data_IF_624658634822
#
_entry.id   IF_624658634822
#
_cell.length_a   1.000
_cell.length_b   1.000
_cell.length_c   1.000
_cell.angle_alpha   90.00
_cell.angle_beta   90.00
_cell.angle_gamma   90.00
#
_symmetry.space_group_name_H-M   'P 1'
#
loop_
_entity.id
_entity.type
_entity.pdbx_description
1 polymer ?
#
# COMPACT_ATOMS: atom_id res chain seq x y z
N UNK A 1 11.10 -2.82 19.77
CA UNK A 1 12.11 -1.47 19.75
C UNK A 1 10.78 -0.47 19.04
N UNK A 2 10.78 1.27 19.51
CA UNK A 2 9.68 1.90 19.39
C UNK A 2 10.70 2.14 17.73
N UNK A 3 9.35 2.65 16.83
CA UNK A 3 9.75 3.36 15.61
C UNK A 3 8.97 4.29 15.53
N UNK A 4 9.67 5.24 15.46
CA UNK A 4 8.74 6.30 14.87
C UNK A 4 8.74 6.89 13.71
N UNK A 5 7.40 7.22 12.93
CA UNK A 5 7.02 7.70 11.29
C UNK A 5 6.43 9.20 11.09
N UNK A 6 6.94 9.14 9.75
CA UNK A 6 6.87 10.91 9.55
C UNK A 6 6.53 10.28 8.31
N UNK A 7 5.47 11.13 7.78
CA UNK A 7 4.98 10.96 6.80
C UNK A 7 5.78 11.97 5.38
N UNK A 8 6.40 11.83 4.51
CA UNK A 8 7.20 13.26 3.94
C UNK A 8 5.89 13.88 3.24
N UNK A 9 5.91 15.15 3.77
CA UNK A 9 5.00 16.71 2.82
C UNK A 9 5.89 17.21 1.72
N UNK A 10 5.98 16.40 0.80
CA UNK A 10 6.09 16.65 -0.29
C UNK A 10 5.72 17.49 -1.21
N UNK A 11 5.90 18.82 -1.57
CA UNK A 11 4.62 19.37 -2.85
C UNK A 11 3.81 18.25 -3.89
N UNK A 12 2.48 18.26 -3.30
CA UNK A 12 1.37 17.73 -4.26
C UNK A 12 1.52 18.28 -5.08
N UNK A 13 1.66 18.31 -6.58
CA UNK A 13 0.96 18.77 -7.72
C UNK A 13 0.03 18.34 -7.95
N UNK A 14 -1.12 18.68 -8.42
CA UNK A 14 -2.45 18.13 -9.26
C UNK A 14 -2.29 17.07 -9.86
N UNK A 15 -2.83 15.65 -9.16
CA UNK A 15 -2.83 14.79 -9.96
C UNK A 15 -3.41 14.20 -11.03
N UNK A 16 -3.25 14.96 -12.65
CA UNK A 16 -4.54 15.07 -13.38
C UNK A 16 -3.85 14.06 -14.62
N UNK A 17 -2.64 13.09 -14.57
CA UNK A 17 -2.19 12.20 -15.60
C UNK A 17 -1.38 10.84 -14.85
N UNK A 18 -2.17 10.25 -14.29
CA UNK A 18 -0.97 8.82 -13.61
C UNK A 18 -1.51 8.21 -14.81
N UNK A 19 0.07 7.45 -15.05
CA UNK A 19 0.08 6.55 -16.25
C UNK A 19 -0.93 5.28 -15.79
N UNK A 20 -1.24 4.78 -16.61
CA UNK A 20 -2.24 3.72 -16.84
C UNK A 20 -0.76 2.41 -16.80
N UNK A 21 -1.50 1.29 -16.20
CA UNK A 21 -0.59 0.75 -15.67
C UNK A 21 0.22 0.04 -16.51
N UNK A 22 1.22 -0.53 -16.41
CA UNK A 22 2.13 -1.20 -17.49
C UNK A 22 1.20 -2.17 -17.59
N UNK A 23 0.72 -2.36 -18.56
CA UNK A 23 0.28 -3.59 -19.42
C UNK A 23 1.56 -4.60 -19.20
N UNK A 24 1.13 -5.60 -18.78
CA UNK A 24 2.10 -6.89 -18.25
C UNK A 24 3.14 -7.30 -19.55
N UNK A 25 4.02 -6.52 -20.02
CA UNK A 25 5.17 -7.36 -20.66
C UNK A 25 5.19 -8.95 -20.18
N UNK A 26 4.22 -9.46 -20.84
CA UNK A 26 4.30 -10.82 -20.66
C UNK A 26 5.59 -11.73 -20.58
N UNK A 27 6.74 -11.73 -19.77
CA UNK A 27 7.80 -12.56 -19.47
C UNK A 27 7.38 -14.22 -19.88
N UNK A 28 8.20 -14.55 -21.52
CA UNK A 28 7.58 -15.99 -21.42
C UNK A 28 7.46 -16.99 -20.54
N UNK A 29 6.64 -17.45 -19.71
CA UNK A 29 6.95 -18.79 -18.59
C UNK A 29 6.54 -18.67 -17.24
N UNK A 30 6.49 -17.03 -17.06
CA UNK A 30 5.86 -16.17 -16.00
C UNK A 30 4.20 -16.70 -15.68
N UNK A 31 3.63 -17.80 -15.26
CA UNK A 31 2.37 -17.58 -14.81
C UNK A 31 1.58 -16.35 -13.84
N UNK A 32 0.86 -15.37 -14.46
CA UNK A 32 -0.10 -14.43 -13.75
C UNK A 32 -0.07 -14.89 -11.78
N UNK A 33 1.20 -14.69 -11.12
CA UNK A 33 1.09 -15.08 -9.83
C UNK A 33 -0.49 -14.51 -9.04
N UNK A 34 -1.14 -15.67 -8.97
CA UNK A 34 -2.66 -15.56 -8.23
C UNK A 34 -2.52 -15.05 -6.98
N UNK A 35 -2.50 -13.44 -6.83
CA UNK A 35 -2.56 -13.40 -5.09
C UNK A 35 -3.57 -13.75 -4.20
N UNK A 36 -2.78 -14.78 -3.35
CA UNK A 36 -3.98 -15.88 -2.48
C UNK A 36 -3.53 -15.71 -1.15
N UNK A 37 -2.32 -14.86 -0.53
CA UNK A 37 -2.23 -14.90 0.76
C UNK A 37 -1.45 -13.40 0.77
N UNK A 38 -0.73 -13.06 1.89
CA UNK A 38 -0.56 -12.06 2.75
C UNK A 38 0.94 -11.65 1.93
N UNK A 39 1.64 -12.81 1.79
CA UNK A 39 2.80 -12.52 1.42
C UNK A 39 3.54 -12.43 -0.48
N UNK A 40 2.02 -12.89 -1.24
CA UNK A 40 2.42 -12.53 -2.53
C UNK A 40 1.51 -11.05 -2.31
N UNK A 41 0.47 -10.39 -1.78
CA UNK A 41 0.53 -9.36 -1.87
C UNK A 41 1.65 -8.03 -1.67
N UNK A 42 2.38 -8.76 -0.12
CA UNK A 42 3.27 -8.00 0.01
C UNK A 42 4.64 -7.87 -1.22
N UNK A 43 4.64 -8.94 -1.85
CA UNK A 43 5.84 -8.63 -3.04
C UNK A 43 5.53 -7.98 -3.74
N UNK A 44 3.84 -7.92 -4.28
CA UNK A 44 3.40 -7.25 -5.70
C UNK A 44 3.37 -5.89 -4.80
N UNK A 45 3.67 -5.42 -3.75
CA UNK A 45 3.06 -4.18 -3.28
C UNK A 45 4.81 -3.22 -3.43
N UNK A 46 5.48 -4.43 -3.03
CA UNK A 46 6.98 -4.19 -3.31
C UNK A 46 7.40 -4.24 -4.65
N UNK A 47 7.47 -4.61 -5.82
CA UNK A 47 7.50 -4.18 -7.01
C UNK A 47 6.70 -3.34 -7.45
N UNK A 48 5.44 -2.85 -7.21
CA UNK A 48 4.86 -1.60 -7.41
C UNK A 48 5.35 -0.30 -6.80
N UNK A 49 6.03 -0.59 -5.75
CA UNK A 49 6.72 0.40 -5.00
C UNK A 49 8.26 0.83 -6.04
N UNK A 50 8.39 -0.50 -6.19
CA UNK A 50 10.16 -0.07 -7.20
C UNK A 50 9.40 0.40 -8.17
N UNK A 51 8.49 -0.10 -8.91
CA UNK A 51 8.26 0.19 -10.73
C UNK A 51 7.69 2.14 -10.27
N UNK A 52 7.19 2.19 -9.56
CA UNK A 52 6.64 3.74 -8.97
C UNK A 52 7.88 4.65 -8.90
N UNK A 53 8.56 4.39 -8.26
CA UNK A 53 9.92 4.91 -7.83
C UNK A 53 10.71 5.35 -9.14
N UNK A 54 10.92 4.27 -9.97
CA UNK A 54 11.29 4.85 -11.39
C UNK A 54 10.79 5.13 -12.18
N UNK A 55 9.74 5.14 -12.16
CA UNK A 55 9.01 5.64 -13.26
C UNK A 55 8.43 7.40 -13.37
N UNK A 56 7.78 7.31 -11.65
CA UNK A 56 7.28 8.89 -11.20
C UNK A 56 8.01 9.72 -9.91
N UNK A 57 9.28 8.68 -9.79
CA UNK A 57 10.09 9.36 -8.59
C UNK A 57 9.81 9.28 -7.42
N UNK A 58 8.69 9.02 -7.50
CA UNK A 58 7.74 8.82 -5.72
C UNK A 58 6.96 7.86 -5.98
N UNK A 59 6.62 6.89 -4.45
CA UNK A 59 5.30 6.28 -4.44
C UNK A 59 4.05 6.91 -3.78
N UNK A 60 3.12 6.87 -4.66
CA UNK A 60 1.99 7.61 -3.37
C UNK A 60 1.17 6.38 -2.62
N UNK A 61 0.60 6.56 -1.81
CA UNK A 61 -0.04 5.96 -0.48
C UNK A 61 -0.85 5.34 -1.43
N UNK A 62 -0.93 4.30 -1.03
CA UNK A 62 -1.11 2.97 -2.13
C UNK A 62 -2.10 2.12 -0.92
N UNK A 63 -3.01 1.62 -1.03
CA UNK A 63 -3.45 0.12 -0.76
C UNK A 63 -4.00 -0.61 -1.50
N UNK A 64 -3.15 -2.19 -1.24
CA UNK A 64 -3.70 -3.35 -1.89
C UNK A 64 -4.45 -3.99 -1.03
N UNK A 65 -5.26 -4.73 -1.43
CA UNK A 65 -6.07 -5.51 -1.05
C UNK A 65 -6.49 -7.01 -1.56
N UNK A 66 -6.96 -8.17 -1.03
CA UNK A 66 -7.12 -9.80 -1.40
C UNK A 66 -8.85 -9.60 -1.19
N UNK A 67 -9.75 -9.28 -1.74
CA UNK A 67 -10.76 -9.18 -2.20
C UNK A 67 -11.37 -9.83 -2.27
N UNK A 68 -13.03 -10.72 -1.97
CA UNK A 68 -13.83 -11.55 -2.41
C UNK A 68 -14.01 -11.54 -3.47
N UNK A 69 -13.80 -10.56 -4.69
CA UNK A 69 -13.85 -10.53 -6.11
C UNK A 69 -12.53 -10.32 -6.76
N UNK A 70 -11.51 -10.94 -5.92
CA UNK A 70 -10.06 -10.77 -6.59
C UNK A 70 -9.37 -9.43 -5.78
N UNK A 71 -7.99 -9.35 -6.33
CA UNK A 71 -7.51 -8.20 -5.72
C UNK A 71 -7.90 -6.48 -6.39
N UNK A 72 -7.60 -5.97 -5.96
CA UNK A 72 -8.31 -4.44 -5.53
C UNK A 72 -6.67 -3.51 -5.15
N UNK A 73 -6.29 -2.50 -5.87
CA UNK A 73 -6.00 -1.18 -5.59
C UNK A 73 -6.48 0.29 -5.33
N UNK A 74 -6.39 0.58 -4.51
CA UNK A 74 -6.92 2.27 -4.10
C UNK A 74 -5.85 2.80 -3.71
N UNK A 75 -5.95 4.26 -4.40
CA UNK A 75 -5.18 5.64 -3.98
C UNK A 75 -5.66 6.50 -3.51
N UNK A 76 -5.40 7.68 -2.54
CA UNK A 76 -6.31 8.32 -2.18
C UNK A 76 -6.12 9.59 -2.93
N UNK A 77 -6.60 10.61 -3.39
CA UNK A 77 -6.74 11.62 -4.38
C UNK A 77 -5.37 12.82 -3.68
N UNK A 78 -5.46 13.09 -2.41
CA UNK A 78 -4.37 13.78 -1.73
C UNK A 78 -4.21 12.98 -0.71
N UNK A 79 -2.85 13.65 0.16
CA UNK A 79 -2.52 13.08 1.80
C UNK A 79 -1.95 15.05 2.60
N UNK A 80 -2.18 16.23 1.90
CA UNK A 80 -1.96 17.33 1.77
C UNK A 80 -1.67 17.73 3.43
N UNK A 81 -2.82 16.89 4.13
CA UNK A 81 -2.53 17.35 6.06
C UNK A 81 -3.36 15.94 6.51
N UNK A 82 -3.42 16.49 7.90
CA UNK A 82 -3.76 15.35 8.66
C UNK A 82 -5.45 14.80 8.62
N UNK A 83 -5.76 15.66 7.94
CA UNK A 83 -7.38 15.37 7.75
C UNK A 83 -7.58 14.26 6.66
N UNK A 84 -6.91 14.65 5.53
CA UNK A 84 -6.60 14.00 4.31
C UNK A 84 -6.10 12.53 4.48
N UNK A 85 -4.93 12.52 5.91
CA UNK A 85 -4.66 10.88 6.53
C UNK A 85 -5.29 10.62 6.53
N UNK A 86 -6.30 10.87 8.11
CA UNK A 86 -7.47 10.83 8.48
C UNK A 86 -8.39 9.62 7.67
N UNK A 87 -8.80 10.73 6.57
CA UNK A 87 -10.08 10.20 5.99
C UNK A 87 -9.33 9.13 4.81
N UNK A 88 -8.52 9.09 4.26
CA UNK A 88 -7.81 8.20 3.99
C UNK A 88 -7.67 6.80 4.27
N UNK A 89 -6.88 7.15 5.83
CA UNK A 89 -7.37 5.61 6.82
C UNK A 89 -8.84 4.94 7.06
N UNK A 90 -9.92 6.06 7.54
CA UNK A 90 -11.20 5.57 7.36
C UNK A 90 -11.74 5.23 5.88
N UNK A 91 -11.25 5.43 4.60
CA UNK A 91 -11.62 5.03 3.59
C UNK A 91 -10.81 3.58 3.10
N UNK A 92 -9.83 3.57 3.36
CA UNK A 92 -9.12 2.02 3.53
C UNK A 92 -9.79 0.80 4.69
N UNK A 93 -9.86 1.63 5.84
CA UNK A 93 -10.85 0.03 6.73
C UNK A 93 -12.06 0.40 6.24
N UNK A 94 -12.65 0.93 5.19
CA UNK A 94 -13.99 0.84 4.33
C UNK A 94 -14.46 -0.16 3.18
N UNK A 95 -13.03 0.34 2.53
CA UNK A 95 -12.32 -0.81 1.44
C UNK A 95 -12.43 -2.35 1.98
N UNK A 96 -11.75 -2.32 2.67
CA UNK A 96 -11.60 -3.66 3.56
C UNK A 96 -12.61 -4.52 3.93
N UNK A 97 -13.51 -3.77 4.31
CA UNK A 97 -15.04 -4.01 4.89
C UNK A 97 -15.85 -4.38 3.75
N UNK A 98 -16.00 -3.58 2.41
CA UNK A 98 -16.59 -3.82 1.02
C UNK A 98 -16.42 -4.63 0.43
N UNK A 99 -15.05 -4.93 0.40
CA UNK A 99 -14.35 -5.90 -0.24
C UNK A 99 -15.05 -7.19 0.32
N UNK A 100 -14.61 -7.62 1.43
CA UNK A 100 -14.37 -8.46 2.35
C UNK A 100 -13.20 -8.89 2.35
N UNK A 101 -12.27 -7.96 2.45
CA UNK A 101 -10.85 -8.47 2.41
C UNK A 101 -10.13 -9.41 3.15
N UNK A 102 -9.18 -10.12 2.72
CA UNK A 102 -8.58 -11.74 3.90
C UNK A 102 -7.52 -10.95 4.06
N UNK A 103 -6.84 -10.04 3.19
CA UNK A 103 -5.64 -9.92 3.32
C UNK A 103 -5.56 -8.21 2.87
N UNK A 104 -4.74 -7.29 3.24
CA UNK A 104 -4.34 -5.92 3.03
C UNK A 104 -2.83 -5.46 3.24
N UNK A 105 -2.44 -4.64 2.55
CA UNK A 105 -0.55 -4.14 2.20
C UNK A 105 -1.26 -2.60 2.12
N UNK A 106 -0.79 -1.28 3.01
CA UNK A 106 -0.71 -0.18 3.31
C UNK A 106 0.57 0.26 2.20
N UNK A 107 1.25 0.90 1.71
CA UNK A 107 2.48 1.15 0.92
C UNK A 107 2.45 2.40 0.90
N UNK A 108 3.65 2.91 1.38
CA UNK A 108 3.66 5.05 1.47
C UNK A 108 5.37 5.08 1.73
N UNK A 109 5.50 5.93 1.48
CA UNK A 109 6.72 6.56 1.80
C UNK A 109 7.44 7.33 2.79
N UNK A 110 7.91 7.27 3.87
CA UNK A 110 8.22 7.84 5.21
C UNK A 110 9.54 8.11 5.62
N UNK A 111 9.53 9.03 6.42
CA UNK A 111 11.04 9.07 6.84
C UNK A 111 11.51 8.48 8.18
N UNK A 112 11.77 7.45 8.48
CA UNK A 112 11.93 6.33 9.22
C UNK A 112 13.22 6.81 10.29
N UNK A 113 13.30 6.52 11.62
CA UNK A 113 14.29 6.78 12.63
C UNK A 113 14.68 5.30 13.25
N UNK A 114 15.53 4.62 13.03
CA UNK A 114 16.20 3.59 13.77
C UNK A 114 17.10 3.34 14.88
N UNK A 115 16.35 2.85 16.53
CA UNK A 115 17.24 2.76 17.39
C UNK A 115 18.42 1.92 17.19
N UNK A 116 19.75 2.34 17.32
CA UNK A 116 21.02 1.43 17.23
C UNK A 116 20.74 0.33 18.76
N UNK A 117 21.06 -1.15 18.45
CA UNK A 117 20.79 -1.75 19.64
C UNK A 117 21.52 -1.15 21.02
N UNK A 118 20.63 -1.20 22.21
CA UNK A 118 20.73 -0.60 23.39
C UNK A 118 21.07 1.16 23.44
N UNK A 119 20.69 1.58 22.90
CA UNK A 119 20.32 3.29 22.78
C UNK A 119 18.55 3.57 22.94
N UNK A 120 18.12 4.43 23.56
CA UNK A 120 16.64 4.77 24.40
C UNK A 120 16.28 5.72 22.59
N UNK A 121 15.21 5.12 22.52
CA UNK A 121 14.53 6.16 20.95
C UNK A 121 14.03 7.22 22.01
N UNK A 122 14.36 8.34 21.53
CA UNK A 122 13.99 9.27 21.56
C UNK A 122 12.76 9.59 20.58
N UNK A 123 11.59 9.63 21.50
CA UNK A 123 10.07 9.64 20.98
C UNK A 123 9.63 11.45 20.64
N UNK A 124 10.35 12.48 21.45
CA UNK A 124 10.10 13.70 21.49
C UNK A 124 10.88 14.11 19.84
N UNK A 125 11.50 13.88 19.00
CA UNK A 125 11.96 14.16 17.70
C UNK A 125 11.34 13.26 16.58
N UNK A 126 10.38 14.33 15.88
CA UNK A 126 10.02 13.78 14.92
C UNK A 126 10.94 12.86 13.83
N UNK A 127 10.92 12.31 13.17
CA UNK A 127 11.45 11.12 12.30
C UNK A 127 11.51 11.98 11.19
N UNK A 128 11.11 12.79 10.67
CA UNK A 128 11.39 13.78 9.13
C UNK A 128 12.20 14.70 10.04
N UNK A 129 12.71 15.13 10.96
CA UNK A 129 13.65 16.06 11.76
C UNK A 129 14.84 15.61 12.12
N UNK A 130 14.96 14.39 12.66
CA UNK A 130 15.94 14.21 13.02
C UNK A 130 16.89 13.63 11.91
N UNK A 131 18.18 13.82 12.74
CA UNK A 131 19.52 14.10 11.43
C UNK A 131 20.11 12.56 11.06
N UNK A 132 19.96 11.81 11.77
CA UNK A 132 19.96 10.34 11.18
C UNK A 132 18.55 9.79 10.44
N UNK A 133 17.76 10.53 10.28
CA UNK A 133 16.23 10.02 9.21
C UNK A 133 17.10 9.04 7.85
N UNK A 134 16.35 8.23 7.74
CA UNK A 134 16.10 7.08 6.56
C UNK A 134 14.87 7.88 5.75
N UNK A 135 14.97 7.98 4.39
CA UNK A 135 13.69 7.81 3.46
C UNK A 135 13.25 6.51 3.27
N UNK A 136 12.28 5.79 3.64
CA UNK A 136 12.04 4.26 3.16
C UNK A 136 10.92 4.22 2.42
N UNK A 137 10.30 3.38 1.86
CA UNK A 137 9.18 2.88 1.54
C UNK A 137 8.68 1.54 2.43
N UNK A 138 7.79 2.00 3.42
CA UNK A 138 6.67 1.02 4.08
C UNK A 138 5.76 0.26 3.58
N UNK A 139 5.79 -0.81 3.66
CA UNK A 139 4.93 -2.10 3.50
C UNK A 139 4.30 -2.64 4.81
N UNK A 140 3.29 -2.10 5.13
CA UNK A 140 2.00 -2.43 6.40
C UNK A 140 1.05 -3.05 5.91
N UNK A 141 1.33 -5.02 6.25
CA UNK A 141 0.30 -5.97 5.70
C UNK A 141 -0.20 -6.51 6.43
N UNK A 142 -1.69 -6.90 6.43
CA UNK A 142 -2.25 -7.27 7.19
C UNK A 142 -3.08 -8.50 6.78
N UNK A 143 -3.16 -9.57 7.73
CA UNK A 143 -4.25 -10.54 7.19
C UNK A 143 -4.66 -11.15 8.78
N UNK A 144 -6.25 -11.69 8.35
CA UNK A 144 -6.35 -12.69 9.63
C UNK A 144 -5.51 -13.87 10.63
N UNK A 145 -4.63 -14.02 9.96
CA UNK A 145 -3.85 -14.82 10.43
C UNK A 145 -2.18 -14.08 11.21
N UNK A 146 -2.44 -12.64 10.91
CA UNK A 146 -1.17 -12.08 11.43
C UNK A 146 -0.93 -11.01 10.60
N UNK A 147 0.44 -10.09 11.21
CA UNK A 147 0.56 -8.82 10.68
C UNK A 147 2.19 -9.24 10.42
N UNK A 148 2.75 -8.75 9.17
CA UNK A 148 3.93 -8.52 8.46
C UNK A 148 4.54 -6.70 8.23
N UNK A 149 5.63 -6.40 8.61
CA UNK A 149 6.00 -4.92 7.97
C UNK A 149 7.43 -4.87 7.28
N UNK A 150 7.56 -4.59 6.40
CA UNK A 150 8.62 -4.15 5.74
C UNK A 150 9.53 -2.58 5.89
N UNK A 151 10.47 -2.53 5.96
CA UNK A 151 11.07 -1.33 5.88
C UNK A 151 12.53 -1.09 4.77
N UNK A 152 12.39 -0.83 3.30
CA UNK A 152 12.80 -0.87 2.50
C UNK A 152 13.50 0.62 2.11
N UNK A 153 14.41 0.47 2.69
CA UNK A 153 15.44 2.10 2.19
C UNK A 153 15.49 2.59 0.51
N UNK A 154 14.66 3.50 0.25
CA UNK A 154 15.32 4.42 -0.41
C UNK A 154 16.71 4.76 -1.30
N UNK A 155 17.27 4.07 -2.06
CA UNK A 155 18.73 3.96 -2.16
C UNK A 155 18.35 4.94 -3.87
N UNK A 156 19.31 6.29 -3.33
CA UNK A 156 19.56 7.30 -4.62
C UNK A 156 21.01 7.08 -4.95
N UNK A 157 21.17 7.62 -6.03
CA UNK A 157 22.40 7.96 -6.69
C UNK A 157 22.75 9.29 -6.23
N UNK A 158 24.49 9.77 -6.56
CA UNK A 158 24.71 11.39 -6.54
C UNK A 158 23.90 12.46 -6.81
N UNK A 159 23.27 11.87 -7.81
CA UNK A 159 23.03 12.89 -8.08
C UNK A 159 21.00 13.15 -7.88
N UNK A 160 20.56 12.35 -6.61
CA UNK A 160 19.20 12.39 -6.24
C UNK A 160 18.74 11.47 -7.09
N UNK A 161 19.20 10.93 -7.92
CA UNK A 161 17.91 9.79 -8.67
C UNK A 161 17.48 8.46 -8.15
N UNK A 162 16.64 8.23 -7.90
CA UNK A 162 16.07 6.57 -7.26
C UNK A 162 17.15 5.30 -8.36
N UNK A 163 17.91 4.85 -7.33
CA UNK A 163 18.81 3.86 -8.11
C UNK A 163 17.91 2.16 -7.89
N UNK A 164 17.52 1.94 -6.30
CA UNK A 164 16.81 1.02 -5.99
C UNK A 164 16.22 1.02 -4.62
N UNK A 165 15.34 0.28 -4.70
CA UNK A 165 14.89 -0.51 -2.86
C UNK A 165 15.99 -1.44 -2.58
N UNK A 166 16.37 -1.43 -1.25
CA UNK A 166 17.21 -1.73 -0.36
C UNK A 166 16.36 -2.95 0.54
N UNK A 167 17.49 -3.64 0.82
CA UNK A 167 16.95 -4.94 1.80
C UNK A 167 16.50 -4.19 3.00
N UNK A 168 15.15 -5.06 3.48
CA UNK A 168 14.48 -4.69 4.98
C UNK A 168 15.30 -5.15 6.49
N UNK A 169 16.09 -3.87 6.56
CA UNK A 169 16.62 -4.01 8.23
C UNK A 169 15.94 -4.28 9.13
N UNK A 170 14.78 -3.97 9.11
CA UNK A 170 13.92 -3.72 9.89
C UNK A 170 13.35 -4.97 11.39
N UNK A 171 13.78 -4.50 12.34
CA UNK A 171 13.42 -5.99 13.31
C UNK A 171 12.01 -6.04 13.19
N UNK A 172 11.59 -7.98 13.13
CA UNK A 172 10.12 -8.32 13.39
C UNK A 172 9.72 -7.16 14.75
N UNK A 173 8.55 -6.50 13.99
CA UNK A 173 7.73 -5.70 15.29
C UNK A 173 6.90 -6.49 15.43
N UNK A 174 5.92 -6.99 16.43
CA UNK A 174 5.37 -7.86 16.96
C UNK A 174 4.04 -7.17 16.70
N UNK A 175 3.60 -5.83 16.60
CA UNK A 175 2.44 -5.33 16.60
C UNK A 175 2.66 -3.94 15.96
N UNK A 176 1.75 -3.89 14.57
CA UNK A 176 1.56 -2.69 13.94
C UNK A 176 1.07 -1.77 14.99
N UNK A 177 1.33 -0.05 14.99
CA UNK A 177 0.64 1.08 15.46
C UNK A 177 0.45 2.18 14.52
N UNK A 178 -0.55 2.80 15.21
CA UNK A 178 -0.42 3.97 14.25
C UNK A 178 -1.58 4.31 13.14
N UNK A 179 -1.80 5.14 12.68
CA UNK A 179 -3.03 5.41 11.51
C UNK A 179 -3.42 4.49 10.89
N UNK A 180 -2.58 3.62 9.99
CA UNK A 180 -2.92 2.79 8.89
C UNK A 180 -2.35 1.18 9.66
N UNK A 181 -2.64 1.07 11.33
CA UNK A 181 -2.66 0.15 11.39
C UNK A 181 -4.33 -0.44 11.72
N UNK A 182 -4.71 -1.68 11.72
CA UNK A 182 -5.76 -2.37 12.03
C UNK A 182 -7.28 -1.77 11.04
N UNK A 183 -6.19 -1.90 9.28
CA UNK A 183 -7.34 -2.09 8.33
C UNK A 183 -8.13 -3.32 8.48
N UNK A 184 -8.15 -4.15 8.44
CA UNK A 184 -8.87 -5.07 8.57
C UNK A 184 -9.90 -5.26 9.45
N UNK A 185 -11.09 -5.70 9.54
CA UNK A 185 -11.75 -6.10 10.45
C UNK A 185 -11.87 -7.40 11.12
N UNK A 186 -11.61 -7.80 12.64
CA UNK A 186 -11.56 -8.31 13.65
C UNK A 186 -11.93 -9.92 13.09
N UNK A 187 -13.48 -9.50 12.18
CA UNK A 187 -14.32 -10.66 12.24
C UNK A 187 -14.41 -10.55 10.28
N UNK A 188 -14.88 -11.15 9.64
CA UNK A 188 -15.06 -11.24 8.14
C UNK A 188 -16.39 -10.72 8.25
N UNK A 189 -16.74 -9.19 7.26
CA UNK A 189 -18.17 -8.86 7.22
C UNK A 189 -19.20 -9.41 7.06
N UNK A 190 -20.36 -9.62 7.82
CA UNK A 190 -22.02 -9.87 7.48
C UNK A 190 -22.15 -8.82 5.65
N UNK A 191 -22.95 -9.49 5.12
CA UNK A 191 -23.55 -8.95 3.62
C UNK A 191 -24.04 -7.39 4.21
N UNK A 192 -24.84 -6.99 5.28
CA UNK A 192 -25.52 -6.55 5.91
C UNK A 192 -24.49 -5.08 6.04
N UNK A 193 -23.25 -5.39 7.03
CA UNK A 193 -21.73 -4.35 6.91
C UNK A 193 -21.60 -4.14 6.00
N UNK A 194 -21.47 -4.57 4.94
CA UNK A 194 -20.61 -4.62 3.71
C UNK A 194 -21.69 -3.51 2.75
N UNK A 195 -22.92 -3.71 2.24
CA UNK A 195 -23.47 -3.59 1.38
C UNK A 195 -23.33 -1.45 2.62
N UNK A 196 -23.59 -1.53 3.46
CA UNK A 196 -23.60 0.09 4.57
C UNK A 196 -21.64 0.43 3.91
N UNK A 197 -20.66 -0.33 4.06
CA UNK A 197 -19.25 0.05 3.79
C UNK A 197 -19.66 0.36 2.26
N UNK A 198 -20.28 -0.04 1.04
CA UNK A 198 -20.32 0.19 0.45
C UNK A 198 -21.15 1.83 -0.58
N UNK A 199 -22.03 2.07 0.55
CA UNK A 199 -22.78 3.10 0.38
C UNK A 199 -22.46 4.27 0.45
N UNK A 200 -21.03 4.18 1.34
CA UNK A 200 -20.45 5.12 2.47
C UNK A 200 -19.44 5.28 1.65
N UNK A 201 -18.78 4.52 1.21
CA UNK A 201 -17.88 4.95 -0.32
C UNK A 201 -18.00 5.43 -1.65
N UNK A 202 -19.19 4.85 -1.94
CA UNK A 202 -20.25 6.16 -3.20
C UNK A 202 -20.33 7.58 -2.12
N UNK A 203 -20.50 7.62 -1.14
CA UNK A 203 -21.00 9.11 -0.81
C UNK A 203 -19.63 9.55 -0.55
N UNK A 204 -18.32 9.13 -0.01
CA UNK A 204 -17.53 9.66 -0.53
C UNK A 204 -16.65 10.03 -1.26
N UNK A 205 -17.53 9.45 -2.95
CA UNK A 205 -16.63 9.82 -4.24
C UNK A 205 -16.29 8.92 -4.56
N UNK A 206 -15.85 7.55 -3.82
CA UNK A 206 -14.95 6.37 -3.80
C UNK A 206 -15.39 5.49 -5.22
N UNK A 207 -15.44 6.16 -6.21
CA UNK A 207 -16.26 5.10 -7.25
C UNK A 207 -15.32 4.35 -8.35
N UNK A 208 -13.97 4.80 -8.43
CA UNK A 208 -12.69 4.12 -9.18
C UNK A 208 -12.06 3.01 -8.74
N UNK A 209 -12.33 1.88 -8.15
CA UNK A 209 -11.31 0.89 -7.78
C UNK A 209 -10.41 0.39 -9.09
N UNK A 210 -10.03 0.37 -9.00
CA UNK A 210 -8.78 -0.24 -10.12
C UNK A 210 -8.68 -1.66 -9.64
N UNK A 211 -8.99 -2.61 -10.88
CA UNK A 211 -9.00 -3.80 -10.79
C UNK A 211 -7.42 -4.31 -10.68
N UNK A 212 -6.39 -4.70 -10.19
CA UNK A 212 -5.11 -5.48 -10.47
C UNK A 212 -4.85 -6.53 -11.79
N UNK A 213 -4.96 -6.16 -12.99
CA UNK A 213 -4.94 -7.25 -13.88
C UNK A 213 -4.11 -8.77 -13.75
N UNK A 214 -5.15 -9.06 -13.21
CA UNK A 214 -4.14 -10.63 -13.21
C UNK A 214 -5.01 -11.84 -12.62
N UNK A 215 -6.42 -11.72 -12.70
CA UNK A 215 -7.58 -12.73 -12.01
C UNK A 215 -8.73 -12.87 -12.88
N UNK A 216 -8.58 -12.10 -14.36
CA UNK A 216 -10.02 -12.33 -15.36
C UNK A 216 -10.10 -13.45 -15.99
N UNK A 217 -11.15 -14.53 -15.60
CA UNK A 217 -11.15 -15.64 -16.74
C UNK A 217 -11.77 -14.84 -18.15
N UNK A 218 -10.81 -14.94 -19.16
CA UNK A 218 -11.57 -14.96 -20.43
C UNK A 218 -12.88 -15.74 -20.33
N UNK A 219 -13.78 -14.94 -20.86
CA UNK A 219 -14.80 -15.42 -21.30
C UNK A 219 -14.54 -15.38 -23.24
N UNK A 220 -13.76 -16.56 -23.22
CA UNK A 220 -13.99 -16.40 -24.60
C UNK A 220 -15.00 -16.14 -25.76
N UNK A 221 -15.68 -15.21 -26.14
CA UNK A 221 -17.15 -15.43 -26.53
C UNK A 221 -15.94 -15.37 -28.11
N UNK A 222 -16.78 -16.76 -28.33
CA UNK A 222 -17.03 -17.83 -30.31
C UNK A 222 -18.15 -16.70 -30.69
N UNK A 223 -17.41 -16.21 -31.89
CA UNK A 223 -18.03 -15.45 -33.01
C UNK A 223 -18.60 -16.46 -33.71
N UNK A 224 -19.45 -16.99 -33.98
CA UNK A 224 -20.26 -18.01 -35.17
C UNK A 224 -20.23 -16.91 -35.98
N UNK A 225 -19.26 -17.17 -37.12
CA UNK A 225 -19.18 -16.89 -38.58
C UNK A 225 -20.08 -17.51 -39.55
N UNK A 226 -21.39 -16.54 -40.03
CA UNK A 226 -22.48 -17.18 -40.86
C UNK A 226 -21.45 -16.43 -42.27
#
# INVERSE_FOLDING_TARGET
>A
MPVGFGVNEGDVAPQSNLPAFPVSNRIPGVQPNRLENLDDLLAQAEHYADHSMRNIGRLPPTLFLIGSKGPVMFMPESLADESDKDDFATTARLMCIAHAATACVMALEAWAKFAKAGEKFDETEPPSEAFDRQEVVVLMGESHTGQKQKFLPIIRSDNGKFFGLGESNAPSMDEMKGRFAQLLPTKVPDEGIRLVAKAMLKVKGVGRVTQVPGGGVRRTTRHRLR
#
